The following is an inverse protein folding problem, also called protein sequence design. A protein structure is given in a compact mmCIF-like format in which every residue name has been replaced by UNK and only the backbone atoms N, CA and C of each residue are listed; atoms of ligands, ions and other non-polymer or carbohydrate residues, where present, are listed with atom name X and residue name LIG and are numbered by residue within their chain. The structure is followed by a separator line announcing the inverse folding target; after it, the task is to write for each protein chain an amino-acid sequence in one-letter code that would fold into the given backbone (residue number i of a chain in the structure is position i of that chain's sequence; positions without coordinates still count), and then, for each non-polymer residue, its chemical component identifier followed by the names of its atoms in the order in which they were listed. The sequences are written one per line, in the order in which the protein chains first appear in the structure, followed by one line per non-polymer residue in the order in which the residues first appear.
data_IF_610522590517
#
_entry.id   IF_610522590517
#
_cell.length_a   1.000
_cell.length_b   1.000
_cell.length_c   1.000
_cell.angle_alpha   90.00
_cell.angle_beta   90.00
_cell.angle_gamma   90.00
#
_symmetry.space_group_name_H-M   'P 1'
#
loop_
_entity.id
_entity.type
_entity.pdbx_description
1 polymer ?
#
# COMPACT_ATOMS: atom_id res chain seq x y z
N UNK A 1 -9.70 10.61 -29.14
CA UNK A 1 -10.94 10.63 -29.85
C UNK A 1 -10.61 9.05 -29.46
N UNK A 2 -12.35 8.64 -29.72
CA UNK A 2 -13.14 7.32 -29.04
C UNK A 2 -13.29 6.41 -30.81
N UNK A 3 -12.20 5.62 -30.55
CA UNK A 3 -12.20 4.48 -32.15
C UNK A 3 -13.00 3.61 -31.63
N UNK A 4 -12.96 2.76 -30.64
CA UNK A 4 -13.84 1.51 -30.31
C UNK A 4 -13.84 0.62 -29.42
N UNK A 5 -14.05 -0.13 -29.50
CA UNK A 5 -13.94 -1.13 -28.17
C UNK A 5 -12.58 -2.28 -28.16
N UNK A 6 -12.94 -2.32 -29.48
CA UNK A 6 -11.73 -3.24 -30.17
C UNK A 6 -10.26 -2.13 -30.26
N UNK A 7 -10.52 -1.12 -31.08
CA UNK A 7 -9.62 -0.64 -31.75
C UNK A 7 -8.78 0.23 -30.74
N UNK A 8 -9.01 0.60 -29.23
CA UNK A 8 -8.88 1.32 -28.18
C UNK A 8 -8.09 -0.24 -27.39
N UNK A 9 -8.88 -1.00 -27.46
CA UNK A 9 -8.25 -1.90 -26.74
C UNK A 9 -6.61 -2.14 -26.19
N UNK A 10 -6.40 -2.65 -24.84
CA UNK A 10 -4.74 -2.82 -24.87
C UNK A 10 -4.79 -4.35 -23.50
N UNK A 11 -3.74 -4.56 -23.57
CA UNK A 11 -3.70 -6.08 -22.68
C UNK A 11 -2.21 -6.36 -22.81
N UNK A 12 -1.49 -6.49 -21.97
CA UNK A 12 -0.38 -6.51 -20.52
C UNK A 12 -0.50 -7.73 -19.76
N UNK A 13 0.80 -8.62 -20.08
CA UNK A 13 1.58 -9.51 -18.62
C UNK A 13 2.22 -9.15 -18.07
N UNK A 14 2.32 -9.00 -17.00
CA UNK A 14 3.28 -8.74 -16.16
C UNK A 14 4.08 -9.94 -15.39
N UNK A 15 5.07 -10.54 -16.08
CA UNK A 15 5.74 -11.90 -15.46
C UNK A 15 6.41 -11.12 -13.98
N UNK A 16 6.64 -12.02 -12.70
CA UNK A 16 6.86 -11.31 -11.46
C UNK A 16 7.58 -12.48 -11.26
N UNK A 17 9.22 -12.51 -10.53
CA UNK A 17 9.31 -13.34 -9.52
C UNK A 17 9.74 -12.37 -8.24
N UNK A 18 9.43 -13.20 -7.20
CA UNK A 18 9.10 -12.75 -5.88
C UNK A 18 9.85 -13.46 -4.96
N UNK A 19 10.17 -12.86 -4.18
CA UNK A 19 11.25 -13.41 -3.07
C UNK A 19 11.23 -12.17 -2.20
N UNK A 20 10.49 -13.04 -0.54
CA UNK A 20 10.16 -12.81 0.74
C UNK A 20 10.87 -13.16 2.01
N UNK A 21 11.84 -12.57 2.49
CA UNK A 21 12.61 -13.84 3.81
C UNK A 21 12.41 -12.69 4.57
N UNK A 22 12.22 -13.25 5.95
CA UNK A 22 12.61 -12.74 7.35
C UNK A 22 13.14 -13.54 8.32
N UNK A 23 14.48 -13.20 8.24
CA UNK A 23 15.16 -13.52 9.85
C UNK A 23 14.34 -12.82 11.00
N UNK A 24 13.84 -13.84 11.50
CA UNK A 24 13.20 -13.43 12.97
C UNK A 24 14.12 -13.27 14.29
N UNK A 25 14.43 -12.48 15.08
CA UNK A 25 15.01 -12.72 16.47
C UNK A 25 14.43 -13.31 17.45
N UNK A 26 14.74 -13.78 18.71
CA UNK A 26 14.15 -13.76 19.83
C UNK A 26 13.43 -14.85 19.70
N UNK A 27 14.14 -16.01 18.91
CA UNK A 27 13.29 -17.18 19.20
C UNK A 27 11.74 -17.59 18.25
N UNK A 28 11.71 -16.08 17.68
CA UNK A 28 10.36 -16.53 16.65
C UNK A 28 11.13 -16.99 15.23
N UNK A 29 10.14 -17.77 15.04
CA UNK A 29 10.81 -18.86 13.53
C UNK A 29 10.84 -17.82 12.38
N UNK A 30 11.64 -17.84 11.91
CA UNK A 30 12.13 -17.64 10.23
C UNK A 30 11.08 -17.34 9.31
N UNK A 31 10.86 -16.90 8.20
CA UNK A 31 9.48 -17.37 7.47
C UNK A 31 10.74 -17.11 5.82
N UNK A 32 10.13 -17.48 5.11
CA UNK A 32 10.63 -17.56 3.38
C UNK A 32 9.86 -17.82 2.12
N UNK A 33 9.65 -16.87 1.23
CA UNK A 33 8.64 -17.72 0.43
C UNK A 33 8.96 -17.22 -0.85
N UNK A 34 8.84 -17.91 -2.19
CA UNK A 34 9.46 -17.56 -3.88
C UNK A 34 8.45 -17.98 -4.29
N UNK A 35 8.01 -17.13 -5.19
CA UNK A 35 6.84 -17.42 -6.09
C UNK A 35 7.62 -16.97 -7.25
N UNK A 36 6.67 -17.30 -8.56
CA UNK A 36 6.45 -16.83 -9.75
C UNK A 36 5.17 -16.49 -10.28
N UNK A 37 5.15 -15.60 -10.99
CA UNK A 37 3.26 -14.98 -11.38
C UNK A 37 3.55 -14.48 -12.95
N UNK A 38 2.00 -14.43 -13.20
CA UNK A 38 1.93 -13.56 -14.66
C UNK A 38 0.59 -13.20 -14.18
N UNK A 39 0.81 -11.85 -14.34
CA UNK A 39 -1.05 -11.17 -13.83
C UNK A 39 -0.64 -10.00 -15.14
N UNK A 40 -2.23 -10.49 -15.35
CA UNK A 40 -3.12 -10.43 -17.14
C UNK A 40 -4.05 -9.68 -16.65
N UNK A 41 -4.21 -8.47 -17.60
CA UNK A 41 -4.92 -7.78 -17.96
C UNK A 41 -5.00 -7.22 -19.39
N UNK A 42 -6.62 -7.30 -19.78
CA UNK A 42 -6.89 -7.21 -20.80
C UNK A 42 -8.53 -6.04 -20.27
N UNK A 43 -8.29 -4.93 -21.20
CA UNK A 43 -8.85 -3.50 -21.31
C UNK A 43 -9.58 -3.27 -22.51
N UNK A 44 -10.51 -3.62 -22.88
CA UNK A 44 -11.24 -2.81 -23.93
C UNK A 44 -11.20 -1.18 -24.17
N UNK A 45 -11.37 -0.72 -25.14
CA UNK A 45 -11.68 0.38 -25.48
C UNK A 45 -13.30 0.77 -25.22
N UNK A 46 -14.15 1.66 -24.93
CA UNK A 46 -15.18 1.91 -25.50
C UNK A 46 -15.90 2.36 -26.54
N UNK A 47 -17.05 1.83 -26.76
CA UNK A 47 -17.99 2.03 -27.93
C UNK A 47 -17.90 3.77 -28.55
N UNK A 48 -18.52 3.98 -29.50
CA UNK A 48 -18.76 5.19 -29.96
C UNK A 48 -19.64 5.60 -29.31
N UNK A 49 -20.32 6.72 -29.15
CA UNK A 49 -21.59 7.51 -28.87
C UNK A 49 -21.92 8.45 -27.45
N UNK A 50 -23.13 8.56 -27.25
CA UNK A 50 -22.89 9.38 -26.10
C UNK A 50 -22.22 8.59 -24.96
N UNK A 51 -22.61 7.36 -24.53
CA UNK A 51 -22.31 6.74 -23.51
C UNK A 51 -21.76 5.43 -24.28
N UNK A 52 -20.27 5.64 -23.74
CA UNK A 52 -19.51 4.26 -24.32
C UNK A 52 -19.79 3.35 -23.20
N UNK A 53 -19.56 1.83 -24.08
CA UNK A 53 -19.25 1.17 -23.04
C UNK A 53 -17.68 0.04 -22.75
N UNK A 54 -17.58 -0.73 -22.25
CA UNK A 54 -16.01 -1.37 -22.25
C UNK A 54 -15.94 -2.30 -21.50
N UNK A 55 -15.43 -3.49 -21.41
CA UNK A 55 -15.05 -4.60 -20.70
C UNK A 55 -13.62 -4.85 -20.70
N UNK A 56 -13.34 -5.99 -19.26
CA UNK A 56 -12.21 -6.01 -18.88
C UNK A 56 -11.77 -7.74 -18.22
N UNK A 57 -10.78 -7.61 -18.32
CA UNK A 57 -10.27 -8.76 -16.98
C UNK A 57 -8.81 -8.44 -16.40
N UNK A 58 -9.19 -9.02 -14.88
CA UNK A 58 -8.04 -8.46 -14.23
C UNK A 58 -7.43 -10.17 -13.48
N UNK A 59 -6.33 -10.61 -13.79
CA UNK A 59 -6.35 -11.49 -12.83
C UNK A 59 -4.85 -12.02 -12.73
N UNK A 60 -4.33 -13.18 -12.14
CA UNK A 60 -3.04 -13.54 -12.05
C UNK A 60 -2.94 -15.67 -11.56
N UNK A 61 -2.33 -15.95 -12.68
CA UNK A 61 -1.43 -17.37 -12.56
C UNK A 61 0.13 -17.56 -11.80
N UNK A 62 -0.49 -18.31 -10.75
CA UNK A 62 1.10 -18.13 -10.13
C UNK A 62 1.43 -19.59 -9.61
N UNK A 63 2.34 -19.66 -9.43
CA UNK A 63 3.34 -21.19 -8.99
C UNK A 63 4.64 -20.51 -7.97
N UNK A 64 4.56 -21.86 -7.01
CA UNK A 64 5.54 -21.40 -5.90
C UNK A 64 6.61 -21.89 -6.32
N UNK A 65 8.17 -21.71 -5.85
CA UNK A 65 9.39 -21.83 -6.43
C UNK A 65 9.60 -22.65 -4.70
N UNK A 66 10.59 -24.24 -5.01
CA UNK A 66 11.12 -24.40 -3.69
C UNK A 66 9.97 -24.87 -3.21
N UNK A 67 10.44 -25.99 -1.91
CA UNK A 67 9.87 -26.84 -1.67
C UNK A 67 9.37 -26.23 0.02
N UNK A 68 9.94 -25.79 0.66
CA UNK A 68 10.33 -25.01 1.90
C UNK A 68 9.92 -24.11 1.49
N UNK A 69 8.70 -23.45 1.31
CA UNK A 69 8.16 -22.33 0.85
C UNK A 69 7.07 -21.98 2.17
N UNK A 70 7.28 -20.86 2.80
CA UNK A 70 5.89 -20.66 3.70
C UNK A 70 5.02 -19.62 3.08
N UNK A 71 3.51 -20.16 3.97
CA UNK A 71 2.54 -19.56 3.60
C UNK A 71 1.76 -18.74 4.74
N UNK A 72 1.21 -17.53 4.00
CA UNK A 72 0.19 -16.73 4.97
C UNK A 72 0.77 -15.49 5.82
N UNK A 73 2.12 -14.90 4.31
CA UNK A 73 2.99 -14.23 4.42
C UNK A 73 2.31 -13.02 3.35
N UNK A 74 1.65 -13.12 2.98
CA UNK A 74 1.10 -12.21 1.53
C UNK A 74 1.60 -12.50 0.17
N UNK A 75 2.60 -13.53 0.12
CA UNK A 75 3.35 -14.37 -0.81
C UNK A 75 2.59 -15.32 -1.82
N UNK A 76 2.16 -16.27 -0.43
CA UNK A 76 1.90 -17.65 -1.20
C UNK A 76 0.47 -18.10 -0.27
N UNK A 77 -0.70 -18.23 -1.10
CA UNK A 77 -2.06 -18.88 -0.15
C UNK A 77 -2.04 -19.95 0.69
N UNK A 78 -2.64 -20.21 1.49
CA UNK A 78 -2.33 -21.13 2.86
C UNK A 78 -3.71 -22.38 2.75
N UNK A 79 -3.02 -23.70 2.91
CA UNK A 79 -4.16 -24.76 2.90
C UNK A 79 -4.90 -24.44 4.18
N UNK A 80 -5.69 -25.30 4.30
CA UNK A 80 -6.28 -25.59 5.86
C UNK A 80 -5.39 -26.45 6.87
N UNK A 81 -4.35 -27.56 6.34
CA UNK A 81 -3.48 -27.52 7.37
C UNK A 81 -2.22 -26.73 7.52
N UNK A 82 -1.84 -25.26 6.85
CA UNK A 82 -1.05 -24.85 7.02
C UNK A 82 0.29 -24.51 5.97
N UNK A 83 -0.07 -25.53 5.06
CA UNK A 83 1.11 -25.43 4.13
C UNK A 83 0.74 -25.07 2.77
N UNK A 84 1.53 -24.15 2.08
CA UNK A 84 1.56 -23.50 0.89
C UNK A 84 1.13 -24.42 -0.10
N UNK A 85 0.53 -23.26 -0.76
CA UNK A 85 -0.51 -24.10 -2.50
C UNK A 85 1.21 -23.82 -3.52
N UNK A 86 0.48 -24.89 -4.20
CA UNK A 86 1.62 -25.22 -5.05
C UNK A 86 1.23 -24.16 -6.49
N UNK A 87 -0.13 -24.08 -6.85
CA UNK A 87 -0.31 -22.83 -7.61
C UNK A 87 -1.61 -22.95 -7.38
N UNK A 88 -1.93 -21.44 -7.68
CA UNK A 88 -3.31 -20.76 -7.90
C UNK A 88 -3.44 -19.96 -9.09
N UNK A 89 -4.73 -19.43 -9.12
CA UNK A 89 -4.87 -18.57 -10.29
C UNK A 89 -6.17 -17.38 -9.27
N UNK A 90 -6.00 -15.98 -9.54
CA UNK A 90 -6.91 -15.39 -9.12
C UNK A 90 -7.37 -14.32 -9.70
N UNK A 91 -9.05 -13.51 -9.88
CA UNK A 91 -8.71 -12.70 -10.93
C UNK A 91 -10.91 -12.41 -10.82
N UNK A 92 -10.88 -11.23 -11.60
CA UNK A 92 -12.16 -11.27 -12.17
C UNK A 92 -12.53 -10.56 -13.26
N UNK A 93 -13.65 -10.28 -13.46
CA UNK A 93 -14.33 -9.06 -14.63
C UNK A 93 -14.57 -7.77 -14.72
N UNK A 94 -14.57 -7.11 -15.32
CA UNK A 94 -15.24 -5.84 -14.93
C UNK A 94 -16.16 -5.27 -16.29
N UNK A 95 -16.80 -4.34 -15.94
CA UNK A 95 -17.57 -3.90 -17.03
C UNK A 95 -17.63 -2.49 -17.09
N UNK A 96 -17.29 -0.99 -17.56
CA UNK A 96 -17.81 0.24 -17.87
C UNK A 96 -18.18 1.20 -18.51
N UNK A 97 -19.19 2.12 -18.24
CA UNK A 97 -19.61 3.32 -18.95
C UNK A 97 -18.97 4.20 -19.03
N UNK A 98 -19.16 4.79 -20.13
CA UNK A 98 -19.07 6.17 -19.62
C UNK A 98 -19.83 7.31 -20.07
N UNK A 99 -19.58 8.20 -19.88
CA UNK A 99 -19.95 9.96 -20.40
C UNK A 99 -19.68 10.97 -20.09
N UNK A 100 -19.03 11.54 -21.25
CA UNK A 100 -18.38 12.17 -21.20
C UNK A 100 -16.82 12.26 -20.67
N UNK A 101 -16.80 12.98 -19.41
CA UNK A 101 -14.79 12.43 -18.87
C UNK A 101 -15.35 12.03 -17.30
N UNK A 102 -16.77 10.98 -16.98
CA UNK A 102 -17.01 10.69 -16.16
C UNK A 102 -17.64 8.60 -16.42
N UNK A 103 -16.55 8.26 -16.13
CA UNK A 103 -16.83 6.93 -16.10
C UNK A 103 -16.92 6.30 -14.72
N UNK A 104 -18.05 4.79 -15.22
CA UNK A 104 -18.59 3.98 -14.23
C UNK A 104 -17.73 2.95 -14.57
N UNK A 105 -17.26 1.66 -13.19
CA UNK A 105 -16.55 0.54 -13.48
C UNK A 105 -17.54 -0.05 -12.52
N UNK A 106 -17.65 -1.46 -12.56
CA UNK A 106 -18.63 -2.66 -11.99
C UNK A 106 -17.49 -3.87 -12.10
N UNK A 107 -17.34 -4.36 -10.95
CA UNK A 107 -16.63 -4.91 -10.98
C UNK A 107 -15.47 -5.22 -10.33
N UNK A 108 -14.35 -6.60 -10.63
CA UNK A 108 -13.20 -6.69 -10.08
C UNK A 108 -12.11 -5.72 -10.31
N UNK A 109 -11.66 -5.05 -9.51
CA UNK A 109 -10.92 -3.97 -9.86
C UNK A 109 -9.23 -3.76 -8.75
N UNK A 110 -8.45 -3.07 -9.23
CA UNK A 110 -7.01 -3.11 -7.86
C UNK A 110 -7.11 -1.40 -7.73
N UNK A 111 -7.56 -1.25 -6.58
CA UNK A 111 -8.05 0.40 -5.67
C UNK A 111 -6.47 1.03 -5.63
N UNK A 112 -6.31 2.74 -5.73
CA UNK A 112 -5.46 3.52 -5.24
C UNK A 112 -6.22 4.51 -4.87
N UNK A 113 -7.01 4.42 -3.65
CA UNK A 113 -7.36 5.24 -3.10
C UNK A 113 -7.11 5.24 -2.05
N UNK A 114 -6.25 6.44 -1.10
CA UNK A 114 -5.86 6.61 0.23
C UNK A 114 -6.31 5.84 1.29
N UNK A 115 -7.59 5.88 1.52
CA UNK A 115 -8.73 5.69 2.58
C UNK A 115 -9.04 4.20 1.92
N UNK A 116 -8.95 3.73 1.07
CA UNK A 116 -9.37 2.36 0.20
C UNK A 116 -8.55 1.47 -0.92
N UNK A 117 -7.23 1.36 -0.30
CA UNK A 117 -6.02 0.73 -1.08
C UNK A 117 -5.85 -0.65 -1.53
N UNK A 118 -5.26 -1.15 -2.48
CA UNK A 118 -5.21 -2.50 -2.65
C UNK A 118 -3.78 -2.39 -2.50
N UNK A 119 -3.40 -3.58 -2.09
CA UNK A 119 -2.09 -3.85 -1.03
C UNK A 119 -1.39 -4.52 -2.86
N UNK A 120 -0.29 -3.74 -3.01
CA UNK A 120 0.64 -3.99 -4.03
C UNK A 120 2.11 -4.17 -3.71
N UNK A 121 1.85 -4.72 -2.23
CA UNK A 121 3.61 -4.56 -1.77
C UNK A 121 3.92 -5.75 -1.80
N UNK A 122 3.68 -7.03 -2.70
CA UNK A 122 3.72 -8.44 -2.23
C UNK A 122 3.24 -9.49 -4.27
N UNK A 123 3.35 -10.52 -4.10
CA UNK A 123 3.53 -10.85 -5.85
C UNK A 123 2.26 -10.43 -6.58
N UNK A 124 1.23 -10.57 -5.72
CA UNK A 124 -0.07 -10.12 -6.37
C UNK A 124 -0.59 -9.20 -5.91
N UNK A 125 -1.28 -8.58 -6.47
CA UNK A 125 -2.21 -7.18 -5.81
C UNK A 125 -3.35 -7.72 -5.13
N UNK A 126 -4.08 -6.99 -4.60
CA UNK A 126 -5.31 -7.07 -3.78
C UNK A 126 -5.94 -6.94 -4.60
N UNK A 127 -7.13 -7.61 -4.55
CA UNK A 127 -8.48 -7.26 -5.57
C UNK A 127 -9.72 -6.26 -4.71
N UNK A 128 -10.55 -5.72 -5.52
CA UNK A 128 -11.26 -5.20 -4.39
C UNK A 128 -12.61 -5.54 -5.68
N UNK A 129 -14.00 -5.72 -5.38
CA UNK A 129 -15.11 -5.84 -5.94
C UNK A 129 -16.29 -5.34 -5.84
N UNK A 130 -16.86 -4.04 -6.59
CA UNK A 130 -17.58 -3.80 -6.41
C UNK A 130 -17.89 -2.09 -7.95
N UNK A 131 -18.36 -0.91 -7.45
CA UNK A 131 -18.54 -0.15 -8.31
C UNK A 131 -17.61 1.05 -7.51
N UNK A 132 -16.76 1.92 -8.62
CA UNK A 132 -16.21 3.11 -8.51
C UNK A 132 -16.88 3.80 -9.72
N UNK A 133 -17.58 5.40 -9.70
CA UNK A 133 -17.08 6.32 -10.38
C UNK A 133 -16.16 7.17 -10.16
N UNK A 134 -15.32 7.73 -11.25
CA UNK A 134 -14.43 8.64 -11.79
C UNK A 134 -15.03 9.49 -12.36
N UNK A 135 -14.60 11.19 -11.96
CA UNK A 135 -15.35 12.45 -12.87
C UNK A 135 -13.66 13.51 -12.76
N UNK A 136 -13.89 13.48 -14.21
CA UNK A 136 -13.12 14.91 -14.36
C UNK A 136 -13.49 16.05 -15.36
N UNK A 137 -14.93 16.06 -15.05
CA UNK A 137 -15.78 17.33 -15.64
C UNK A 137 -15.09 18.51 -15.46
N UNK A 138 -14.76 18.88 -14.26
CA UNK A 138 -13.75 20.11 -13.87
C UNK A 138 -12.32 20.23 -13.79
N UNK A 139 -12.35 20.86 -14.73
CA UNK A 139 -10.99 21.71 -15.01
C UNK A 139 -9.79 21.21 -13.73
N UNK A 140 -8.94 20.64 -13.28
CA UNK A 140 -7.98 20.55 -12.38
C UNK A 140 -8.79 19.42 -10.83
N UNK A 141 -9.86 19.06 -11.37
CA UNK A 141 -10.63 18.35 -10.47
C UNK A 141 -11.23 17.28 -10.35
N UNK A 142 -10.33 16.11 -10.13
CA UNK A 142 -10.48 14.70 -10.19
C UNK A 142 -11.24 14.07 -8.46
N UNK A 143 -12.73 13.66 -8.85
CA UNK A 143 -13.70 13.29 -8.17
C UNK A 143 -14.08 11.61 -8.19
N UNK A 144 -14.32 11.44 -6.80
CA UNK A 144 -14.46 9.73 -6.78
C UNK A 144 -15.42 9.45 -5.91
N UNK A 145 -16.21 8.32 -6.40
CA UNK A 145 -17.05 8.02 -5.29
C UNK A 145 -17.62 6.37 -5.56
N UNK A 146 -17.42 5.72 -4.28
CA UNK A 146 -17.78 3.80 -5.07
C UNK A 146 -18.40 3.25 -3.59
N UNK A 147 -18.78 2.43 -3.74
CA UNK A 147 -19.19 1.14 -2.83
C UNK A 147 -18.55 -0.44 -3.33
N UNK A 148 -17.68 -0.73 -2.28
CA UNK A 148 -16.96 -2.23 -2.24
C UNK A 148 -17.90 -3.19 -1.29
N UNK A 149 -17.69 -4.29 -2.10
CA UNK A 149 -18.43 -5.61 -1.10
C UNK A 149 -17.72 -6.81 -0.85
N UNK A 150 -16.56 -7.24 -1.63
CA UNK A 150 -15.17 -8.37 -1.47
C UNK A 150 -14.17 -7.38 -1.86
N UNK A 151 -13.42 -8.18 -0.67
CA UNK A 151 -11.78 -7.59 -0.95
C UNK A 151 -11.35 -9.14 -0.64
N UNK A 152 -9.79 -9.48 -1.80
CA UNK A 152 -9.40 -10.71 -1.75
C UNK A 152 -8.17 -10.29 -1.55
N UNK A 153 -6.97 -10.64 -0.38
CA UNK A 153 -5.90 -10.29 -0.54
C UNK A 153 -4.80 -10.71 -1.35
N UNK A 154 -3.52 -10.61 -0.93
CA UNK A 154 -2.73 -10.93 -2.54
C UNK A 154 -2.40 -12.38 -1.89
N UNK A 155 -2.48 -13.43 -1.21
CA UNK A 155 -2.42 -14.52 -0.50
C UNK A 155 -3.29 -15.54 -0.66
N UNK A 156 -4.70 -14.76 -1.01
CA UNK A 156 -6.37 -15.16 -0.70
C UNK A 156 -6.59 -15.99 -1.85
N UNK A 157 -7.22 -16.96 -1.95
CA UNK A 157 -7.75 -17.60 -3.49
C UNK A 157 -9.17 -17.34 -3.83
N UNK A 158 -9.91 -17.44 -2.13
CA UNK A 158 -11.35 -17.35 -2.43
C UNK A 158 -11.74 -15.48 -2.22
N UNK A 159 -12.90 -15.22 -3.31
CA UNK A 159 -13.27 -13.96 -3.56
C UNK A 159 -13.79 -13.43 -2.54
N UNK A 160 -14.33 -13.46 -0.94
CA UNK A 160 -14.94 -12.89 0.25
C UNK A 160 -14.06 -13.72 1.12
N UNK A 161 -13.09 -12.89 1.90
CA UNK A 161 -12.79 -14.19 2.71
C UNK A 161 -12.40 -13.23 4.01
N UNK A 162 -12.82 -11.99 4.20
CA UNK A 162 -12.21 -10.71 4.86
C UNK A 162 -13.47 -10.20 5.51
N UNK A 163 -15.09 -11.25 4.92
CA UNK A 163 -16.07 -10.40 5.52
C UNK A 163 -16.27 -8.61 5.46
N UNK A 164 -15.91 -8.24 4.06
CA UNK A 164 -16.16 -7.35 4.13
C UNK A 164 -17.66 -6.98 3.15
N UNK A 165 -18.35 -6.50 4.35
CA UNK A 165 -19.60 -6.34 3.79
C UNK A 165 -20.07 -4.94 3.33
N UNK A 166 -19.75 -4.13 3.14
CA UNK A 166 -19.31 -2.71 2.53
C UNK A 166 -18.48 -1.71 2.92
N UNK A 167 -18.15 -1.52 1.96
CA UNK A 167 -17.28 -0.14 1.87
C UNK A 167 -17.56 1.20 0.71
N UNK A 168 -17.95 2.05 1.67
CA UNK A 168 -18.25 3.61 0.65
C UNK A 168 -16.97 4.22 0.42
N UNK A 169 -17.04 4.68 -1.00
CA UNK A 169 -15.56 5.65 -0.99
C UNK A 169 -15.54 7.06 -1.07
N UNK A 170 -15.53 8.26 -1.08
CA UNK A 170 -15.48 9.29 -1.97
C UNK A 170 -14.60 10.14 -1.82
N UNK A 171 -14.14 11.10 -2.53
CA UNK A 171 -13.40 12.45 -2.58
C UNK A 171 -12.62 12.46 -4.03
N UNK A 172 -11.45 13.55 -3.41
CA UNK A 172 -11.48 14.52 -4.91
C UNK A 172 -10.05 15.10 -4.42
N UNK A 173 -9.19 15.19 -5.75
CA UNK A 173 -7.94 15.91 -6.10
C UNK A 173 -8.36 17.05 -6.61
N UNK A 174 -8.07 18.30 -5.84
CA UNK A 174 -7.84 19.50 -6.62
C UNK A 174 -6.36 19.82 -6.80
N UNK A 175 -6.33 20.21 -8.58
CA UNK A 175 -4.78 21.29 -8.71
C UNK A 175 -4.94 22.29 -8.87
N UNK A 176 -4.69 22.89 -8.10
CA UNK A 176 -4.68 24.69 -7.91
C UNK A 176 -3.79 25.25 -9.16
N UNK A 177 -2.38 25.03 -9.25
CA UNK A 177 -1.54 24.96 -10.08
C UNK A 177 -0.39 24.14 -10.59
N UNK A 178 0.33 24.30 -11.10
CA UNK A 178 1.59 22.95 -11.41
C UNK A 178 2.42 22.87 -10.22
N UNK A 179 2.04 23.71 -9.12
CA UNK A 179 3.14 23.40 -7.49
C UNK A 179 2.10 23.34 -6.43
N UNK A 180 1.44 22.98 -6.16
CA UNK A 180 0.04 23.29 -5.36
C UNK A 180 -0.59 22.02 -5.69
N UNK A 181 -1.07 21.24 -5.49
CA UNK A 181 -2.49 20.61 -5.06
C UNK A 181 -2.84 19.64 -3.59
N UNK A 182 -4.11 19.61 -3.61
CA UNK A 182 -4.50 19.09 -2.62
C UNK A 182 -5.78 18.15 -2.59
N UNK A 183 -5.83 17.00 -1.54
CA UNK A 183 -6.67 16.22 -1.61
C UNK A 183 -7.48 15.76 -0.03
N UNK A 184 -8.96 15.24 -0.89
CA UNK A 184 -9.22 14.73 0.59
C UNK A 184 -10.06 13.38 -0.10
N UNK A 185 -9.95 12.81 0.73
CA UNK A 185 -10.88 11.03 0.89
C UNK A 185 -12.13 10.98 1.82
N UNK A 186 -12.73 9.77 1.81
CA UNK A 186 -13.13 9.11 3.28
C UNK A 186 -13.50 7.59 2.85
N UNK A 187 -14.12 7.47 3.80
CA UNK A 187 -14.58 6.02 3.85
C UNK A 187 -15.16 5.74 4.92
N UNK A 188 -16.10 4.84 4.80
CA UNK A 188 -17.23 3.64 5.51
C UNK A 188 -17.36 2.67 5.51
N UNK A 189 -16.47 2.33 6.26
CA UNK A 189 -16.35 0.68 6.17
C UNK A 189 -17.62 0.31 7.33
N UNK A 190 -18.35 -0.63 6.81
CA UNK A 190 -19.59 -0.99 7.60
C UNK A 190 -19.29 -1.89 8.49
N UNK A 191 -19.57 -1.09 9.79
CA UNK A 191 -19.11 -2.29 11.40
C UNK A 191 -17.40 -2.23 11.75
N UNK A 192 -16.79 -1.57 10.93
CA UNK A 192 -15.32 -1.26 11.27
C UNK A 192 -14.90 0.13 11.52
N UNK A 193 -14.89 1.37 10.41
CA UNK A 193 -14.65 2.49 11.03
C UNK A 193 -15.20 3.86 10.21
N UNK A 194 -14.83 4.76 9.96
CA UNK A 194 -15.03 6.07 9.38
C UNK A 194 -13.76 6.28 9.63
N UNK A 195 -12.95 6.92 8.11
CA UNK A 195 -12.08 7.36 7.98
C UNK A 195 -11.95 8.71 6.59
N UNK A 196 -10.97 9.62 7.15
CA UNK A 196 -11.21 10.94 6.61
C UNK A 196 -9.29 10.29 6.48
N UNK A 197 -8.96 11.31 5.13
CA UNK A 197 -7.46 11.53 4.81
C UNK A 197 -7.48 13.26 4.07
N UNK A 198 -6.32 13.91 4.42
CA UNK A 198 -6.34 14.74 3.75
C UNK A 198 -4.86 15.04 3.21
N UNK A 199 -4.51 15.68 2.08
CA UNK A 199 -3.09 15.70 1.86
C UNK A 199 -3.03 17.28 0.91
N UNK A 200 -2.27 17.83 1.33
CA UNK A 200 -1.35 19.02 0.53
C UNK A 200 0.00 19.13 0.01
N UNK A 201 0.00 18.82 -0.93
CA UNK A 201 1.45 18.90 -1.30
C UNK A 201 2.08 20.65 -2.89
N UNK A 202 2.97 20.66 -2.20
CA UNK A 202 3.73 22.15 -2.47
C UNK A 202 4.96 21.56 -2.65
N UNK A 203 5.40 22.04 -4.52
CA UNK A 203 6.70 21.87 -4.77
C UNK A 203 7.74 22.96 -5.55
N UNK A 204 8.19 23.27 -4.78
CA UNK A 204 9.00 24.75 -5.28
C UNK A 204 10.24 24.46 -6.19
N UNK A 205 9.91 25.57 -7.42
CA UNK A 205 11.49 25.25 -7.87
C UNK A 205 12.24 25.92 -7.55
N UNK A 206 13.49 25.54 -7.45
CA UNK A 206 14.89 26.20 -7.13
C UNK A 206 15.58 27.13 -8.45
N UNK A 207 16.71 27.61 -8.25
CA UNK A 207 17.86 27.79 -9.44
C UNK A 207 18.34 26.52 -9.74
N UNK A 208 19.12 26.18 -11.10
CA UNK A 208 19.89 25.25 -11.44
C UNK A 208 18.84 23.93 -11.35
N UNK A 209 17.77 24.09 -11.73
CA UNK A 209 16.68 22.97 -12.02
C UNK A 209 16.89 22.13 -10.18
N UNK A 210 17.11 22.72 -9.33
CA UNK A 210 16.43 22.20 -8.36
C UNK A 210 14.97 22.17 -7.50
N UNK A 211 14.35 21.54 -6.73
CA UNK A 211 13.21 21.74 -6.48
C UNK A 211 13.29 21.44 -4.98
N UNK A 212 12.88 22.33 -3.91
CA UNK A 212 11.73 21.58 -2.47
C UNK A 212 10.26 21.87 -2.50
N UNK A 213 9.93 19.96 -2.15
CA UNK A 213 8.77 19.77 -2.16
C UNK A 213 8.34 19.55 -0.77
N UNK A 214 7.29 20.19 -0.24
CA UNK A 214 6.75 20.05 0.96
C UNK A 214 5.65 19.21 0.57
N UNK A 215 5.14 18.28 1.80
CA UNK A 215 4.16 17.26 1.69
C UNK A 215 3.44 17.25 3.28
N UNK A 216 1.92 17.61 3.24
CA UNK A 216 1.17 17.12 4.34
C UNK A 216 0.55 15.65 4.42
N UNK A 217 0.64 14.76 5.05
CA UNK A 217 -0.67 13.92 4.68
C UNK A 217 -0.93 13.40 6.18
N UNK A 218 -2.70 13.56 6.40
CA UNK A 218 -2.57 12.98 7.21
C UNK A 218 -4.39 12.42 7.54
N UNK A 219 -4.48 11.60 8.59
CA UNK A 219 -5.70 10.19 8.92
C UNK A 219 -6.34 10.46 9.73
N UNK A 220 -7.66 10.80 9.75
CA UNK A 220 -8.57 10.65 11.21
C UNK A 220 -9.51 9.52 11.21
N UNK A 221 -9.34 8.57 12.01
CA UNK A 221 -10.06 6.76 12.04
C UNK A 221 -10.65 6.86 13.76
N UNK A 222 -12.21 7.18 13.48
CA UNK A 222 -13.15 6.15 14.44
C UNK A 222 -13.59 5.44 14.21
N UNK A 223 -13.04 4.18 15.01
CA UNK A 223 -13.62 2.67 15.29
C UNK A 223 -15.49 2.41 15.47
N UNK A 224 -15.66 1.89 14.78
CA UNK A 224 -16.82 1.18 15.28
C UNK A 224 -16.79 0.11 16.76
N UNK A 225 -17.98 0.12 17.62
CA UNK A 225 -17.53 -0.96 18.67
C UNK A 225 -17.46 -2.22 18.53
N UNK A 226 -17.98 -2.34 17.48
CA UNK A 226 -18.31 -4.22 16.73
C UNK A 226 -16.93 -4.39 15.90
N UNK A 227 -16.25 -3.26 15.88
CA UNK A 227 -14.79 -3.74 15.19
C UNK A 227 -13.59 -4.71 15.64
N UNK A 228 -14.14 -4.87 17.07
CA UNK A 228 -13.12 -5.00 18.39
C UNK A 228 -11.85 -4.27 18.40
N UNK A 229 -11.66 -3.21 17.61
CA UNK A 229 -10.49 -2.27 17.89
C UNK A 229 -9.65 -2.78 16.54
N UNK A 230 -8.66 -2.33 16.72
CA UNK A 230 -7.52 -2.04 15.97
C UNK A 230 -7.20 -3.71 15.96
N UNK A 231 -6.54 -4.12 14.52
CA UNK A 231 -5.63 -5.25 14.29
C UNK A 231 -4.38 -5.69 15.27
N UNK A 232 -3.66 -4.35 15.72
CA UNK A 232 -2.94 -4.78 16.68
C UNK A 232 -3.55 -4.87 18.14
N UNK A 233 -3.55 -5.74 18.85
CA UNK A 233 -4.07 -6.21 20.37
C UNK A 233 -3.65 -5.00 21.18
N UNK A 234 -2.62 -4.64 21.16
CA UNK A 234 -1.73 -3.61 22.06
C UNK A 234 -1.42 -2.55 21.39
N UNK A 235 -2.34 -2.00 20.65
CA UNK A 235 -2.28 -1.04 20.22
C UNK A 235 -3.28 0.29 20.69
N UNK A 236 -4.26 -0.14 21.46
CA UNK A 236 -5.34 0.93 22.60
C UNK A 236 -5.17 0.96 23.47
N UNK A 237 -5.08 1.60 24.38
CA UNK A 237 -4.95 2.09 25.91
C UNK A 237 -6.16 2.35 26.59
N UNK A 238 -7.44 1.88 26.17
CA UNK A 238 -8.42 2.24 27.19
C UNK A 238 -9.26 0.53 26.81
N UNK A 239 -10.37 0.07 27.85
CA UNK A 239 -11.34 -0.65 27.75
C UNK A 239 -12.78 -0.27 27.11
N UNK A 240 -12.54 0.93 26.67
CA UNK A 240 -13.89 1.18 25.92
C UNK A 240 -13.58 1.53 24.67
N UNK A 241 -14.07 -0.04 23.65
CA UNK A 241 -14.09 0.04 22.17
C UNK A 241 -15.34 0.55 21.68
N UNK A 242 -16.24 1.20 22.69
CA UNK A 242 -16.80 2.00 21.32
C UNK A 242 -16.24 3.67 21.14
N UNK A 243 -15.74 3.84 21.88
CA UNK A 243 -14.48 5.32 21.48
C UNK A 243 -13.43 5.52 21.15
N UNK A 244 -12.79 4.58 20.40
CA UNK A 244 -11.91 4.35 19.52
C UNK A 244 -11.43 5.16 18.41
N UNK A 245 -10.27 5.62 18.59
CA UNK A 245 -9.94 6.80 17.67
C UNK A 245 -8.41 7.25 17.78
N UNK A 246 -7.63 7.68 16.53
CA UNK A 246 -6.69 7.67 15.84
C UNK A 246 -6.42 8.73 15.05
N UNK A 247 -5.41 9.96 15.06
CA UNK A 247 -5.13 10.42 14.35
C UNK A 247 -3.59 10.20 14.15
N UNK A 248 -3.45 10.45 12.48
CA UNK A 248 -1.93 9.88 12.33
C UNK A 248 -1.34 11.56 11.07
N UNK A 249 -0.56 11.89 11.51
CA UNK A 249 -0.27 12.91 10.49
C UNK A 249 1.31 13.00 10.25
N UNK A 250 1.57 13.43 9.06
CA UNK A 250 3.15 13.53 8.65
C UNK A 250 3.39 14.67 8.14
N UNK A 251 4.35 15.84 8.18
CA UNK A 251 5.13 16.95 7.27
C UNK A 251 6.37 16.01 6.50
N UNK A 252 6.33 16.35 5.15
CA UNK A 252 7.80 16.17 4.87
C UNK A 252 8.36 16.95 4.01
N UNK A 253 10.25 17.16 3.96
CA UNK A 253 10.13 18.06 2.89
C UNK A 253 11.71 17.53 1.94
N UNK A 254 11.53 17.73 0.79
CA UNK A 254 12.16 16.94 -0.44
C UNK A 254 13.00 18.05 -0.96
N UNK A 255 13.81 17.83 -0.70
CA UNK A 255 15.24 18.18 -1.77
C UNK A 255 15.74 17.91 -2.86
N UNK A 256 15.75 18.02 -4.03
CA UNK A 256 16.21 17.36 -5.42
C UNK A 256 17.41 18.34 -5.84
N UNK A 257 18.49 17.72 -6.30
CA UNK A 257 19.17 18.46 -6.70
C UNK A 257 19.94 17.28 -7.73
N UNK A 258 20.22 17.63 -9.26
CA UNK A 258 21.27 16.74 -10.39
C UNK A 258 20.77 14.78 -9.27
N UNK A 259 21.42 14.11 -9.35
CA UNK A 259 21.19 12.87 -9.32
C UNK A 259 20.57 12.71 -7.49
N UNK A 260 20.73 14.00 -6.71
CA UNK A 260 20.38 13.47 -5.13
C UNK A 260 18.80 13.73 -4.95
N UNK A 261 18.35 13.05 -3.85
CA UNK A 261 16.92 13.50 -3.52
C UNK A 261 17.00 12.91 -1.88
N UNK A 262 16.94 14.06 -1.23
CA UNK A 262 16.74 14.18 0.30
C UNK A 262 15.69 14.57 0.87
N UNK A 263 15.21 13.81 1.71
CA UNK A 263 13.74 13.98 2.38
C UNK A 263 13.85 13.51 3.92
N UNK A 264 13.68 14.83 4.55
CA UNK A 264 13.40 14.35 5.94
C UNK A 264 11.71 14.33 6.77
N UNK A 265 11.08 13.77 6.96
CA UNK A 265 9.80 13.63 7.50
C UNK A 265 9.73 13.32 9.45
N UNK A 266 8.27 14.24 9.69
CA UNK A 266 7.97 13.70 10.75
C UNK A 266 6.75 13.11 11.17
N UNK A 267 6.60 12.20 11.65
CA UNK A 267 4.99 11.64 11.48
C UNK A 267 4.97 11.68 13.58
N UNK A 268 3.69 11.62 13.44
CA UNK A 268 2.57 11.71 14.92
C UNK A 268 1.02 11.09 15.11
N UNK A 269 1.42 9.78 15.99
CA UNK A 269 -0.14 9.24 16.35
C UNK A 269 -0.83 9.96 17.77
N UNK A 270 -1.75 10.32 17.73
CA UNK A 270 -2.58 10.67 18.64
C UNK A 270 -4.03 10.16 18.96
N UNK A 271 -4.72 10.40 20.12
CA UNK A 271 -5.81 9.71 19.99
C UNK A 271 -5.36 8.21 21.13
N UNK A 272 -6.49 7.83 21.20
CA UNK A 272 -6.43 6.28 22.30
C UNK A 272 -5.97 4.75 21.95
N UNK A 273 -5.78 4.88 20.67
CA UNK A 273 -5.43 3.50 19.66
C UNK A 273 -4.17 3.97 18.69
N UNK A 274 -3.32 3.16 18.50
CA UNK A 274 -2.68 3.10 16.59
C UNK A 274 -3.13 3.78 15.42
N UNK A 275 -2.62 3.74 14.44
CA UNK A 275 -3.68 3.24 13.08
C UNK A 275 -3.59 1.82 12.60
N UNK A 276 -4.48 1.37 11.89
CA UNK A 276 -5.11 0.35 11.88
C UNK A 276 -5.34 0.49 10.28
N UNK A 277 -5.33 -1.01 9.38
CA UNK A 277 -5.43 -0.58 7.65
C UNK A 277 -7.24 -0.82 7.90
N UNK A 278 -7.91 -1.64 8.96
CA UNK A 278 -9.54 -1.58 8.76
C UNK A 278 -9.52 -2.32 8.03
N UNK A 279 -9.55 -3.83 7.30
CA UNK A 279 -10.01 -4.33 6.69
C UNK A 279 -9.63 -5.53 6.85
N UNK A 280 -10.52 -6.17 7.67
CA UNK A 280 -10.80 -7.72 8.19
C UNK A 280 -9.80 -7.85 8.95
N UNK A 281 -8.99 -8.99 9.67
CA UNK A 281 -8.12 -9.64 10.36
C UNK A 281 -6.72 -9.40 10.11
N UNK A 282 -7.07 -8.02 10.22
CA UNK A 282 -5.85 -7.32 9.79
C UNK A 282 -4.57 -7.77 10.12
N UNK A 283 -3.61 -8.52 9.63
CA UNK A 283 -2.22 -8.79 9.59
C UNK A 283 -0.94 -7.56 9.90
N UNK A 284 -0.62 -7.00 10.33
CA UNK A 284 -0.05 -5.87 10.15
C UNK A 284 1.02 -6.12 9.14
N UNK A 285 2.19 -5.30 8.57
CA UNK A 285 3.62 -5.38 8.01
C UNK A 285 3.62 -5.50 6.40
N UNK A 286 2.77 -4.26 6.09
CA UNK A 286 2.15 -4.05 4.70
C UNK A 286 1.17 -4.80 4.59
N UNK A 287 0.34 -5.68 4.66
CA UNK A 287 -0.50 -6.25 4.46
C UNK A 287 -1.75 -5.20 4.16
N UNK A 288 -1.55 -3.92 4.09
CA UNK A 288 -2.20 -2.78 3.52
C UNK A 288 -1.68 -1.61 3.20
N UNK A 289 -2.00 -0.97 2.44
CA UNK A 289 -1.49 0.07 2.11
C UNK A 289 -1.92 1.87 2.94
N UNK A 290 -0.54 1.99 3.52
CA UNK A 290 -0.81 3.96 3.65
C UNK A 290 -0.17 4.66 3.04
N UNK A 291 -0.73 6.15 3.31
CA UNK A 291 -0.21 6.80 2.06
C UNK A 291 0.68 7.94 3.14
N UNK A 292 1.92 7.81 4.08
CA UNK A 292 2.62 8.25 4.91
C UNK A 292 3.91 8.08 4.28
N UNK A 293 4.82 9.10 4.90
CA UNK A 293 6.14 8.72 4.24
C UNK A 293 7.16 7.99 5.18
N UNK A 294 6.76 7.67 6.63
CA UNK A 294 7.37 6.98 7.26
C UNK A 294 7.04 5.55 7.14
N UNK A 295 7.08 4.52 6.00
CA UNK A 295 6.38 3.57 5.73
C UNK A 295 7.74 2.64 4.81
N UNK A 296 8.01 1.46 5.48
CA UNK A 296 9.05 0.47 5.07
C UNK A 296 8.56 -0.71 5.39
N UNK A 297 9.11 -1.56 6.33
CA UNK A 297 8.93 -2.63 7.09
C UNK A 297 7.62 -2.39 7.82
N UNK A 298 8.00 -1.23 8.77
CA UNK A 298 7.10 -0.89 9.46
C UNK A 298 6.55 0.66 8.86
N UNK A 299 5.06 0.86 9.58
CA UNK A 299 4.73 2.04 8.98
C UNK A 299 4.32 3.15 10.53
N UNK A 300 5.24 2.93 11.32
CA UNK A 300 5.26 3.32 12.29
C UNK A 300 3.89 4.57 13.10
N UNK A 301 3.28 2.91 13.01
CA UNK A 301 1.67 3.44 13.57
C UNK A 301 0.98 3.42 15.10
N UNK A 302 2.09 3.17 15.79
CA UNK A 302 1.75 2.36 17.34
C UNK A 302 1.17 3.81 17.87
N UNK A 303 0.01 3.63 18.86
CA UNK A 303 -0.31 4.22 20.07
C UNK A 303 0.49 5.50 20.49
N UNK A 304 0.31 6.74 20.66
CA UNK A 304 1.08 8.10 20.80
C UNK A 304 2.20 7.97 20.24
N UNK A 305 2.56 7.11 19.32
CA UNK A 305 3.79 6.95 18.55
C UNK A 305 4.21 7.69 17.43
N UNK A 306 5.50 8.61 17.85
CA UNK A 306 6.04 9.84 17.03
C UNK A 306 7.12 9.36 16.36
N UNK A 307 7.57 9.46 15.04
CA UNK A 307 8.72 8.86 14.17
C UNK A 307 9.45 10.35 13.58
N UNK A 308 10.70 10.07 13.24
CA UNK A 308 11.44 10.89 12.29
C UNK A 308 12.23 10.31 11.43
N UNK A 309 12.66 10.54 10.10
CA UNK A 309 13.09 10.13 9.43
C UNK A 309 14.49 10.99 8.43
N UNK A 310 15.17 10.55 8.09
CA UNK A 310 15.90 10.76 6.88
C UNK A 310 16.07 9.62 5.82
N UNK A 311 15.89 10.36 4.57
CA UNK A 311 16.04 9.34 3.93
C UNK A 311 16.67 10.01 2.67
N UNK A 312 17.73 9.29 1.65
CA UNK A 312 18.85 9.51 0.61
C UNK A 312 18.55 8.72 -0.37
N UNK A 313 18.35 9.60 -1.63
CA UNK A 313 18.23 8.52 -3.24
C UNK A 313 19.79 8.92 -3.96
N UNK A 314 19.77 8.22 -4.82
CA UNK A 314 21.01 8.52 -5.72
C UNK A 314 20.71 8.02 -7.23
N UNK A 315 20.70 8.69 -8.01
CA UNK A 315 20.01 8.21 -9.89
C UNK A 315 21.80 8.24 -10.26
N UNK A 316 21.91 6.70 -10.77
CA UNK A 316 23.58 6.45 -10.83
C UNK A 316 23.44 6.79 -12.81
N UNK A 317 22.87 7.68 -13.23
CA UNK A 317 22.38 8.05 -14.79
C UNK A 317 23.67 9.24 -14.68
N UNK A 318 23.96 9.79 -13.44
CA UNK A 318 25.14 10.82 -13.38
C UNK A 318 26.53 10.21 -13.68
N UNK A 319 26.49 8.99 -13.12
CA UNK A 319 27.39 7.96 -13.26
C UNK A 319 27.49 7.11 -14.82
N UNK A 320 27.22 7.03 -15.47
CA UNK A 320 26.82 6.42 -16.66
C UNK A 320 26.14 4.99 -16.38
N UNK A 321 25.36 4.99 -15.20
CA UNK A 321 24.86 3.85 -15.20
C UNK A 321 23.19 3.84 -15.14
N UNK A 322 22.58 4.71 -16.77
CA UNK A 322 21.16 4.98 -16.66
C UNK A 322 19.87 4.07 -16.02
N UNK A 323 19.13 4.11 -15.29
CA UNK A 323 18.30 2.98 -14.49
C UNK A 323 18.67 2.46 -13.18
N UNK A 324 19.50 2.35 -13.26
CA UNK A 324 20.62 2.05 -11.80
C UNK A 324 19.99 3.32 -10.75
N UNK A 325 19.30 2.93 -9.63
CA UNK A 325 19.02 3.89 -8.58
C UNK A 325 19.36 3.26 -6.86
N UNK A 326 19.55 4.52 -6.14
CA UNK A 326 19.35 3.59 -4.90
C UNK A 326 19.03 4.73 -3.64
N UNK A 327 18.02 4.21 -2.61
CA UNK A 327 17.42 4.81 -1.44
C UNK A 327 18.12 3.78 -0.31
N UNK A 328 18.25 5.00 0.30
CA UNK A 328 18.53 4.52 1.76
C UNK A 328 17.95 5.45 2.95
N UNK A 329 17.49 5.20 3.85
CA UNK A 329 16.50 5.40 4.85
C UNK A 329 16.71 5.28 6.30
N UNK A 330 16.98 6.02 7.38
CA UNK A 330 16.69 5.71 8.75
C UNK A 330 15.36 6.19 9.21
N UNK A 331 14.56 5.55 10.05
CA UNK A 331 13.45 5.45 11.03
C UNK A 331 13.72 5.69 11.68
N UNK A 332 13.23 6.23 12.91
CA UNK A 332 13.18 5.86 14.25
C UNK A 332 11.86 6.93 15.02
N UNK A 333 11.23 5.38 15.67
CA UNK A 333 9.82 5.51 16.25
C UNK A 333 10.11 5.96 17.74
N UNK A 334 9.35 6.79 18.78
CA UNK A 334 9.14 6.46 20.05
C UNK A 334 8.07 6.76 21.16
N UNK A 335 7.92 7.20 21.86
CA UNK A 335 6.96 7.13 23.09
C UNK A 335 5.44 6.41 22.44
N UNK A 336 5.89 4.90 22.14
CA UNK A 336 4.67 4.17 22.01
C UNK A 336 4.21 3.78 23.33
N UNK A 337 2.69 4.11 23.35
CA UNK A 337 2.08 3.18 24.40
C UNK A 337 1.83 1.81 24.19
N UNK A 338 1.75 0.96 25.10
CA UNK A 338 1.78 -0.44 25.28
C UNK A 338 0.78 -0.73 26.27
N UNK A 339 -0.34 -0.81 25.81
CA UNK A 339 -1.65 -1.68 26.93
C UNK A 339 -0.88 -2.90 27.75
N UNK A 340 -1.88 -3.32 28.49
CA UNK A 340 -1.66 -4.09 29.05
C UNK A 340 -2.32 -5.69 28.44
N UNK A 341 -2.14 -6.60 28.80
CA UNK A 341 -2.86 -8.00 27.62
C UNK A 341 -4.19 -8.32 28.04
N UNK A 342 -4.68 -7.97 29.62
CA UNK A 342 -6.01 -8.30 29.92
C UNK A 342 -6.71 -6.66 30.37
N UNK A 343 -6.11 -5.98 30.72
CA UNK A 343 -6.21 -4.67 31.10
C UNK A 343 -5.90 -3.93 30.30
N UNK A 344 -6.38 -3.18 29.24
CA UNK A 344 -6.13 -2.67 27.98
C UNK A 344 -5.75 -0.70 28.69
N UNK A 345 -6.05 -0.63 30.11
CA UNK A 345 -6.54 0.55 30.79
C UNK A 345 -4.95 0.95 30.93
N UNK A 346 -4.31 -0.47 31.61
CA UNK A 346 -3.03 -0.63 32.31
C UNK A 346 -2.40 -0.35 30.93
N UNK A 347 -1.19 0.65 31.50
CA UNK A 347 0.35 1.30 30.57
C UNK A 347 1.75 0.44 30.33
N UNK A 348 1.62 -0.78 30.50
CA UNK A 348 2.99 -1.25 30.22
C UNK A 348 4.13 -0.35 29.95
N UNK A 349 4.18 0.42 29.45
CA UNK A 349 5.25 1.64 28.91
C UNK A 349 4.47 2.14 28.28
N UNK A 350 4.82 3.93 28.25
CA UNK A 350 4.95 5.00 27.76
C UNK A 350 5.74 5.50 26.58
N UNK A 351 6.81 4.52 26.40
CA UNK A 351 8.05 4.74 25.88
C UNK A 351 8.93 3.77 25.25
N UNK A 352 7.86 2.65 24.97
CA UNK A 352 8.49 1.90 23.63
C UNK A 352 9.09 2.45 21.87
N UNK A 353 10.12 2.17 21.57
CA UNK A 353 10.36 2.01 20.64
C UNK A 353 10.63 1.17 19.78
N UNK A 354 10.62 1.96 18.01
CA UNK A 354 11.38 1.42 17.20
C UNK A 354 12.29 1.77 16.13
N UNK A 355 12.70 1.36 15.57
CA UNK A 355 13.69 1.71 14.12
C UNK A 355 13.48 0.93 12.77
N UNK A 356 14.26 1.24 12.22
CA UNK A 356 14.04 0.89 10.53
C UNK A 356 15.08 1.19 9.67
N UNK A 357 16.45 0.33 9.54
CA UNK A 357 17.34 1.24 8.51
C UNK A 357 17.23 0.04 7.31
N UNK A 358 16.67 1.17 6.41
CA UNK A 358 15.94 0.44 5.01
C UNK A 358 17.33 0.63 3.93
N UNK A 359 17.26 -0.02 3.00
CA UNK A 359 17.96 -0.18 1.76
C UNK A 359 17.46 -0.35 0.44
N UNK A 360 17.25 -0.11 -0.56
CA UNK A 360 17.09 -0.87 -1.92
C UNK A 360 17.56 -0.25 -2.85
N UNK A 361 18.02 -0.97 -4.06
CA UNK A 361 18.76 -0.89 -5.18
C UNK A 361 17.62 -1.36 -6.09
N UNK A 362 17.50 -0.29 -7.60
CA UNK A 362 16.37 -0.90 -8.51
C UNK A 362 17.41 -0.58 -9.46
N UNK A 363 17.48 -1.79 -10.67
CA UNK A 363 17.81 -1.36 -12.03
C UNK A 363 16.61 -1.83 -12.77
N UNK A 364 16.86 -0.42 -13.97
CA UNK A 364 15.46 -0.77 -15.12
C UNK A 364 16.18 -1.05 -16.64
N UNK A 365 16.19 -2.39 -17.22
CA UNK A 365 16.61 -2.50 -18.59
C UNK A 365 16.25 -1.17 -19.49
N UNK A 366 17.25 -0.43 -20.02
CA UNK A 366 17.26 0.51 -21.09
C UNK A 366 16.51 0.31 -22.53
N UNK A 367 16.96 -1.06 -23.15
CA UNK A 367 17.03 -1.04 -24.10
C UNK A 367 16.57 -2.51 -24.65
N UNK A 368 16.81 -3.31 -25.86
CA UNK A 368 16.85 -4.70 -25.80
C UNK A 368 15.70 -5.30 -26.27
N UNK A 369 15.58 -6.58 -26.45
CA UNK A 369 13.97 -7.38 -26.15
C UNK A 369 13.70 -7.47 -24.75
N UNK A 370 14.10 -6.93 -23.54
CA UNK A 370 14.25 -6.85 -22.10
C UNK A 370 14.28 -5.79 -21.43
N UNK A 371 13.68 -4.75 -22.42
CA UNK A 371 13.24 -3.07 -22.27
C UNK A 371 12.34 -3.10 -21.07
N UNK A 372 12.81 -2.35 -20.33
CA UNK A 372 11.63 -2.23 -18.99
C UNK A 372 11.57 -3.30 -18.28
N UNK A 373 12.17 -4.59 -18.06
CA UNK A 373 12.48 -5.50 -17.12
C UNK A 373 13.70 -4.75 -15.73
N UNK A 374 12.80 -5.08 -14.76
CA UNK A 374 13.41 -4.20 -13.47
C UNK A 374 13.84 -5.55 -12.80
N UNK A 375 15.15 -5.42 -11.78
CA UNK A 375 15.13 -5.81 -10.48
C UNK A 375 15.43 -5.25 -9.45
N UNK A 376 14.82 -5.03 -8.39
CA UNK A 376 14.76 -4.58 -6.97
C UNK A 376 15.22 -5.64 -6.11
N UNK A 377 15.99 -5.15 -5.48
CA UNK A 377 16.49 -5.79 -4.04
C UNK A 377 16.43 -4.77 -2.94
N UNK A 378 15.52 -4.92 -2.04
CA UNK A 378 14.63 -4.11 -1.18
C UNK A 378 15.42 -5.05 0.53
N UNK A 379 16.01 -4.61 1.06
CA UNK A 379 16.88 -4.95 2.79
C UNK A 379 15.97 -3.78 4.13
N UNK A 380 15.16 -4.42 4.81
CA UNK A 380 14.92 -3.92 6.00
C UNK A 380 15.56 -4.40 7.21
N UNK A 381 16.34 -3.96 7.91
CA UNK A 381 16.92 -3.45 9.51
C UNK A 381 16.01 -3.13 10.42
N UNK A 382 15.15 -4.08 11.22
CA UNK A 382 14.26 -3.46 12.11
C UNK A 382 14.30 -3.96 13.33
N UNK A 383 14.76 -3.30 14.52
CA UNK A 383 14.74 -3.22 16.21
C UNK A 383 13.76 -2.51 16.63
N UNK A 384 13.21 -3.28 17.64
CA UNK A 384 12.18 -2.12 18.77
C UNK A 384 12.47 -2.52 19.90
N UNK A 385 12.46 -2.02 20.60
CA UNK A 385 12.46 -2.33 22.10
C UNK A 385 11.67 -3.55 23.07
N UNK A 386 11.81 -4.24 24.05
CA UNK A 386 11.22 -5.23 24.31
C UNK A 386 9.93 -5.13 24.86
N UNK A 387 9.71 -4.38 24.96
CA UNK A 387 8.29 -4.01 24.86
C UNK A 387 7.45 -3.80 23.82
N UNK A 388 8.14 -3.96 22.75
CA UNK A 388 6.83 -3.51 21.75
C UNK A 388 7.69 -4.51 20.58
N UNK A 389 8.19 -5.78 21.28
CA UNK A 389 8.36 -6.76 19.92
C UNK A 389 7.03 -7.81 19.79
N UNK A 390 6.39 -8.14 20.83
CA UNK A 390 4.92 -8.99 20.54
C UNK A 390 3.98 -8.08 19.94
N UNK A 391 3.48 -7.00 20.37
CA UNK A 391 2.34 -6.16 19.63
C UNK A 391 2.88 -5.84 18.16
N UNK A 392 3.79 -5.86 17.88
CA UNK A 392 3.77 -5.27 16.33
C UNK A 392 4.96 -6.42 15.64
N UNK A 393 6.42 -5.92 15.10
CA UNK A 393 6.72 -6.81 14.13
C UNK A 393 7.72 -7.45 14.54
N UNK A 394 8.71 -6.89 15.98
CA UNK A 394 9.50 -7.61 16.64
C UNK A 394 10.90 -7.36 15.61
N UNK A 395 11.69 -7.76 16.18
CA UNK A 395 13.21 -7.77 15.51
C UNK A 395 13.51 -8.34 14.50
N UNK A 396 13.45 -8.05 13.37
CA UNK A 396 13.83 -8.87 11.73
C UNK A 396 14.22 -8.41 11.59
N UNK A 397 15.35 -9.14 10.04
CA UNK A 397 15.89 -8.93 9.55
C UNK A 397 15.00 -9.22 7.75
N UNK A 398 14.68 -7.93 6.94
CA UNK A 398 13.63 -8.84 6.06
C UNK A 398 14.44 -8.33 4.76
N UNK A 399 14.13 -9.17 3.46
CA UNK A 399 14.95 -9.04 2.07
C UNK A 399 13.47 -8.76 1.31
N UNK A 400 13.31 -8.22 0.62
CA UNK A 400 12.48 -8.78 -1.22
C UNK A 400 13.22 -7.81 -2.15
N UNK A 401 13.09 -9.06 -2.90
CA UNK A 401 13.49 -9.67 -4.44
C UNK A 401 12.24 -9.29 -5.00
N UNK A 402 12.21 -8.51 -6.20
CA UNK A 402 11.29 -8.77 -7.08
C UNK A 402 12.20 -8.47 -8.58
N UNK A 403 11.87 -9.26 -9.58
CA UNK A 403 12.43 -9.49 -11.03
C UNK A 403 10.88 -9.07 -11.55
N UNK A 404 10.73 -7.95 -12.79
CA UNK A 404 9.71 -7.65 -13.41
C UNK A 404 10.02 -7.93 -14.74
N UNK A 405 8.97 -8.22 -15.19
CA UNK A 405 9.10 -8.64 -16.90
C UNK A 405 7.80 -8.23 -17.43
N UNK A 406 7.79 -6.89 -17.66
CA UNK A 406 6.34 -6.62 -18.42
C UNK A 406 6.55 -6.34 -20.10
N UNK A 407 5.54 -6.93 -20.49
CA UNK A 407 4.76 -7.15 -22.11
C UNK A 407 4.02 -6.95 -22.31
N UNK A 408 3.84 -6.10 -22.88
CA UNK A 408 2.46 -5.05 -23.75
C UNK A 408 1.86 -6.31 -25.17
N UNK A 409 1.14 -7.01 -24.99
CA UNK A 409 0.53 -7.65 -25.11
C UNK A 409 -0.13 -7.34 -27.44
N UNK A 410 -0.72 -6.08 -26.76
CA UNK A 410 -1.11 -5.00 -28.06
C UNK A 410 -1.69 -4.34 -27.34
#
# INVERSE_FOLDING_TARGET
ETKGFVEDASGSVLFRTGFLSRDKKNGVEDTRSTAQTAIVKLDSGFTPGVIGFGAGIIGDASFKLGENAHAGNGMIPKNNDGSAYDHWVRGGGYVKARVSNTTATYGTQVLDIPVLASNTARLVPEYFTGVLLQSNEIKNLSLIAGKFTENQYSDQITTDGNELDQAIVWGGKYKFNDNLSTSYYGTDIKDRLERHYVNANYSYPLADKSSLTYDFSGYHTEWDEKSDGSAYTYSHTTNDLSNLSNNIWALSATYNTGPHNVMVAYQQNTGNTGYDYGLGKGVGDGQQTIYMPNSYLSDFIGNGEKSAQLQYSYDFAAMNVPGLSWTTAFVYGWDINVAGEIDRAQLITDNAQEREFFNQVKYTMQSGFAKDASLRLRHSYYRASDAYQKPYIGDTNEWRIWLDIPVKLF
#
